data_IF_637055701008
#
_entry.id   IF_637055701008
#
_cell.length_a   1.000
_cell.length_b   1.000
_cell.length_c   1.000
_cell.angle_alpha   90.00
_cell.angle_beta   90.00
_cell.angle_gamma   90.00
#
_symmetry.space_group_name_H-M   'P 1'
#
loop_
_entity.id
_entity.type
_entity.pdbx_description
1 polymer ?
#
# COMPACT_ATOMS: atom_id res chain seq x y z
N UNK A 1 2.81 4.72 26.45
CA UNK A 1 2.71 4.44 25.23
C UNK A 1 1.38 4.13 25.25
N UNK A 2 1.33 2.66 25.94
CA UNK A 2 -0.15 1.68 25.30
C UNK A 2 -1.37 2.13 25.88
N UNK A 3 -1.10 2.76 26.62
CA UNK A 3 -2.79 3.26 27.41
C UNK A 3 -3.18 4.49 26.75
N UNK A 4 -2.22 5.29 25.65
CA UNK A 4 -2.56 6.51 25.31
C UNK A 4 -3.45 6.19 24.43
N UNK A 5 -4.17 7.50 23.72
CA UNK A 5 -4.64 7.77 22.65
C UNK A 5 -4.28 7.50 21.53
N UNK A 6 -4.26 7.86 20.31
CA UNK A 6 -3.85 8.36 19.11
C UNK A 6 -3.31 9.37 19.18
N UNK A 7 -4.44 10.46 19.73
CA UNK A 7 -3.99 11.96 19.56
C UNK A 7 -2.52 12.37 20.74
N UNK A 8 -2.47 11.52 21.88
CA UNK A 8 -1.71 11.95 22.98
C UNK A 8 -0.21 11.28 22.40
N UNK A 9 -0.54 9.93 22.02
CA UNK A 9 0.75 9.53 21.19
C UNK A 9 1.60 10.35 19.87
N UNK A 10 0.66 11.34 19.56
CA UNK A 10 0.78 12.18 18.36
C UNK A 10 1.70 13.45 18.66
N UNK A 11 1.30 13.72 19.62
CA UNK A 11 1.40 15.01 20.10
C UNK A 11 2.80 14.98 21.31
N UNK A 12 3.16 13.99 21.93
CA UNK A 12 4.59 13.29 22.03
C UNK A 12 5.93 13.00 21.25
N UNK A 13 5.09 12.30 19.75
CA UNK A 13 6.18 11.70 18.71
C UNK A 13 6.26 12.75 18.01
N UNK A 14 5.55 13.41 17.01
CA UNK A 14 5.77 14.24 15.95
C UNK A 14 6.17 15.24 16.41
N UNK A 15 5.81 16.45 17.46
CA UNK A 15 6.31 17.56 17.93
C UNK A 15 7.76 18.02 17.66
N UNK A 16 8.86 16.64 18.18
CA UNK A 16 9.92 16.61 18.70
C UNK A 16 10.62 15.40 18.10
N UNK A 17 10.85 15.34 16.87
CA UNK A 17 11.51 14.08 16.18
C UNK A 17 13.34 13.86 16.16
N UNK A 18 13.77 15.43 16.96
CA UNK A 18 15.12 15.44 17.15
C UNK A 18 15.24 15.14 19.33
N UNK A 19 14.14 15.62 19.51
CA UNK A 19 14.53 15.43 21.39
C UNK A 19 14.25 13.76 21.71
N UNK A 20 13.47 13.51 21.64
CA UNK A 20 13.11 11.63 21.36
C UNK A 20 13.65 10.72 21.30
N UNK A 21 15.29 10.15 21.67
CA UNK A 21 15.95 8.90 21.13
C UNK A 21 15.00 7.65 21.04
N UNK A 22 13.47 7.73 20.17
CA UNK A 22 13.26 6.13 20.20
C UNK A 22 14.11 5.44 19.21
N UNK A 23 14.01 4.32 19.18
CA UNK A 23 14.74 3.20 17.98
C UNK A 23 13.87 2.78 17.42
N UNK A 24 13.86 3.74 16.10
CA UNK A 24 13.18 3.33 14.59
C UNK A 24 13.21 2.24 13.99
N UNK A 25 13.68 0.94 14.68
CA UNK A 25 13.73 -0.14 14.08
C UNK A 25 12.74 -1.00 15.37
N UNK A 26 12.35 -0.30 16.11
CA UNK A 26 11.10 -1.09 17.15
C UNK A 26 9.76 -0.32 16.87
N UNK A 27 8.33 -1.07 17.34
CA UNK A 27 7.70 -0.67 17.22
C UNK A 27 7.21 -0.18 18.55
N UNK A 28 6.21 0.92 18.10
CA UNK A 28 6.00 2.11 19.22
C UNK A 28 4.46 0.74 19.70
N UNK A 29 4.20 1.03 20.84
CA UNK A 29 2.99 0.50 21.41
C UNK A 29 2.04 1.22 20.49
N UNK A 30 0.67 0.32 20.40
CA UNK A 30 -0.31 0.48 19.13
C UNK A 30 -0.89 1.59 20.09
N UNK A 31 -2.35 2.54 19.69
CA UNK A 31 -2.60 3.44 20.59
C UNK A 31 -4.10 2.74 21.30
N UNK A 32 -4.24 3.26 22.11
CA UNK A 32 -5.28 2.68 23.12
C UNK A 32 -7.05 3.16 22.15
N UNK A 33 -7.75 2.36 21.83
CA UNK A 33 -9.18 2.38 21.05
C UNK A 33 -10.33 3.36 22.18
N UNK A 34 -9.95 2.77 23.36
CA UNK A 34 -10.91 3.34 24.27
C UNK A 34 -10.70 4.84 24.95
N UNK A 35 -8.99 4.93 25.05
CA UNK A 35 -8.88 6.09 25.07
C UNK A 35 -8.86 7.02 24.06
N UNK A 36 -8.73 7.02 22.80
CA UNK A 36 -8.67 7.83 21.97
C UNK A 36 -10.75 7.72 21.12
N UNK A 37 -11.59 7.01 22.00
CA UNK A 37 -12.64 7.55 21.86
C UNK A 37 -13.19 8.43 22.77
N UNK A 38 -12.70 8.58 23.83
CA UNK A 38 -13.08 9.72 24.64
C UNK A 38 -12.43 11.10 24.43
N UNK A 39 -11.24 11.26 23.40
CA UNK A 39 -10.60 12.57 23.23
C UNK A 39 -12.04 13.28 22.53
N UNK A 40 -11.83 14.98 22.79
CA UNK A 40 -12.23 15.91 22.56
C UNK A 40 -12.57 16.11 21.90
N UNK A 41 -11.38 15.88 20.49
CA UNK A 41 -11.19 16.13 19.00
C UNK A 41 -11.90 14.74 18.12
N UNK A 42 -12.48 13.31 18.86
CA UNK A 42 -12.04 12.27 18.66
C UNK A 42 -13.74 12.05 17.08
N UNK A 43 -13.82 11.62 16.71
CA UNK A 43 -14.84 11.65 15.33
C UNK A 43 -14.83 9.91 15.43
N UNK A 44 -16.35 9.84 15.35
CA UNK A 44 -16.22 8.24 14.87
C UNK A 44 -16.32 8.09 13.21
N UNK A 45 -15.34 6.94 12.19
CA UNK A 45 -15.55 6.99 11.39
C UNK A 45 -16.68 6.28 11.14
N UNK A 46 -17.20 6.40 9.19
CA UNK A 46 -18.74 6.19 8.68
C UNK A 46 -18.70 4.57 8.81
N UNK A 47 -19.78 4.36 9.46
CA UNK A 47 -20.20 2.55 9.62
C UNK A 47 -18.84 1.80 9.94
N UNK A 48 -18.09 2.16 11.14
CA UNK A 48 -16.85 1.67 11.80
C UNK A 48 -17.05 1.67 13.39
N UNK A 49 -16.02 0.98 13.47
CA UNK A 49 -16.16 0.97 15.29
C UNK A 49 -15.11 1.94 15.88
N UNK A 50 -14.14 2.58 14.36
CA UNK A 50 -12.86 2.99 14.83
C UNK A 50 -13.42 4.55 14.84
N UNK A 51 -12.57 5.16 16.11
CA UNK A 51 -12.45 6.70 16.53
C UNK A 51 -10.79 7.06 15.66
N UNK A 52 -11.02 8.15 14.76
CA UNK A 52 -9.88 9.43 14.34
C UNK A 52 -10.04 10.37 14.82
N UNK A 53 -8.89 11.37 15.05
CA UNK A 53 -8.66 12.45 15.25
C UNK A 53 -7.85 13.21 13.80
N UNK A 54 -8.80 14.45 13.04
CA UNK A 54 -8.03 14.85 12.32
C UNK A 54 -6.86 15.47 12.88
N UNK A 55 -5.92 15.27 12.54
CA UNK A 55 -4.56 16.12 13.20
C UNK A 55 -3.70 16.90 12.12
N UNK A 56 -4.33 16.49 10.61
CA UNK A 56 -3.55 17.91 9.76
C UNK A 56 -4.78 18.11 8.35
N UNK A 57 -5.09 19.16 8.51
CA UNK A 57 -6.02 19.88 6.97
C UNK A 57 -5.45 19.20 5.52
N UNK A 58 -6.75 18.51 5.34
CA UNK A 58 -6.16 18.03 3.54
C UNK A 58 -5.54 19.03 2.69
N UNK A 59 -6.66 19.94 3.14
CA UNK A 59 -6.47 21.12 2.11
C UNK A 59 -6.08 22.42 2.46
N UNK A 60 -7.06 23.15 3.21
CA UNK A 60 -6.56 24.18 3.83
C UNK A 60 -5.79 24.56 5.04
N UNK A 61 -5.84 25.82 5.15
CA UNK A 61 -4.73 25.92 6.32
C UNK A 61 -3.52 25.29 7.05
N UNK A 62 -2.47 24.56 5.60
CA UNK A 62 -1.63 24.31 5.76
C UNK A 62 -0.50 24.68 4.84
N UNK A 63 1.24 24.82 5.34
CA UNK A 63 1.75 25.31 4.39
C UNK A 63 1.91 23.93 3.20
N UNK A 64 2.48 24.56 1.74
CA UNK A 64 2.53 23.40 0.70
C UNK A 64 3.86 23.87 -0.07
N UNK A 65 4.48 22.86 0.28
CA UNK A 65 6.05 22.85 -0.59
C UNK A 65 5.94 22.83 -1.45
N UNK A 66 6.43 23.13 -2.47
CA UNK A 66 6.70 22.65 -3.81
C UNK A 66 6.15 21.35 -4.63
N UNK A 67 7.06 20.76 -3.61
CA UNK A 67 6.88 19.12 -3.91
C UNK A 67 5.40 18.69 -3.63
N UNK A 68 4.48 19.44 -2.86
CA UNK A 68 3.31 18.75 -2.30
C UNK A 68 2.56 19.57 -3.46
N UNK A 69 2.41 20.82 -3.31
CA UNK A 69 2.13 21.10 -4.90
C UNK A 69 2.02 20.65 -6.32
N UNK A 70 3.41 20.04 -6.52
CA UNK A 70 3.59 19.23 -8.01
C UNK A 70 3.15 17.91 -7.92
N UNK A 71 3.19 16.92 -6.81
CA UNK A 71 2.16 15.82 -6.11
C UNK A 71 0.63 16.05 -6.41
N UNK A 72 0.36 17.14 -5.64
CA UNK A 72 -1.44 17.94 -6.18
C UNK A 72 -1.96 17.92 -7.55
N UNK A 73 -1.12 18.50 -8.09
CA UNK A 73 -1.35 18.78 -9.78
C UNK A 73 -1.28 17.46 -10.68
N UNK A 74 -0.07 16.93 -10.09
CA UNK A 74 -0.02 15.53 -10.91
C UNK A 74 -1.14 14.48 -10.74
N UNK A 75 -1.82 14.65 -9.34
CA UNK A 75 -3.08 13.78 -9.28
C UNK A 75 -4.24 14.10 -9.53
N UNK A 76 -4.74 15.48 -9.91
CA UNK A 76 -5.51 15.78 -10.20
C UNK A 76 -5.54 15.96 -11.63
N UNK A 77 -4.21 16.38 -12.56
CA UNK A 77 -3.95 15.95 -13.71
C UNK A 77 -4.80 14.68 -14.23
N UNK A 78 -3.97 13.71 -13.52
CA UNK A 78 -4.35 12.09 -13.62
C UNK A 78 -5.96 11.83 -13.94
N UNK A 79 -6.45 12.22 -12.56
CA UNK A 79 -7.95 12.34 -12.51
C UNK A 79 -9.07 12.70 -13.57
N UNK A 80 -8.54 14.02 -14.12
CA UNK A 80 -8.95 14.48 -14.46
C UNK A 80 -8.83 14.32 -16.34
N UNK A 81 -7.68 13.24 -16.64
CA UNK A 81 -7.70 12.47 -17.87
C UNK A 81 -8.26 11.27 -18.13
N UNK A 82 -8.50 11.46 -16.58
CA UNK A 82 -9.51 9.98 -16.75
C UNK A 82 -11.44 10.41 -17.85
N UNK A 83 -11.49 11.51 -17.36
CA UNK A 83 -12.51 12.28 -18.18
C UNK A 83 -12.34 12.07 -19.23
N UNK A 84 -11.25 11.43 -19.99
CA UNK A 84 -11.50 11.48 -21.71
C UNK A 84 -11.83 10.29 -21.89
N UNK A 85 -11.67 9.07 -21.44
CA UNK A 85 -12.21 7.84 -21.65
C UNK A 85 -13.54 7.58 -22.30
N UNK A 86 -14.73 8.24 -21.42
CA UNK A 86 -15.72 7.98 -22.53
C UNK A 86 -15.45 8.54 -24.08
N UNK A 87 -15.11 9.26 -24.63
CA UNK A 87 -14.68 9.91 -25.95
C UNK A 87 -13.92 8.68 -26.82
N UNK A 88 -12.90 7.73 -26.17
CA UNK A 88 -12.12 7.06 -26.89
C UNK A 88 -12.75 5.64 -26.83
N UNK A 89 -13.83 5.16 -26.22
CA UNK A 89 -14.01 4.27 -25.94
C UNK A 89 -14.46 3.01 -27.04
N UNK A 90 -14.25 1.80 -26.43
CA UNK A 90 -14.63 0.87 -27.29
C UNK A 90 -13.86 -0.79 -26.57
N UNK A 91 -14.31 -1.70 -26.83
CA UNK A 91 -14.31 -2.80 -25.88
C UNK A 91 -13.13 -3.09 -26.11
N UNK A 92 -12.20 -3.21 -26.99
CA UNK A 92 -10.83 -2.90 -27.50
C UNK A 92 -9.89 -2.72 -26.26
N UNK A 93 -10.67 -1.57 -25.83
CA UNK A 93 -9.62 -0.14 -24.95
C UNK A 93 -10.22 -0.69 -23.25
N UNK A 94 -11.61 -1.28 -23.32
CA UNK A 94 -11.74 -2.03 -21.76
C UNK A 94 -10.48 -3.32 -21.47
N UNK A 95 -10.24 -3.88 -22.57
CA UNK A 95 -9.44 -5.36 -22.43
C UNK A 95 -8.25 -4.48 -22.28
N UNK A 96 -7.75 -3.50 -23.25
CA UNK A 96 -6.53 -3.49 -23.04
C UNK A 96 -6.47 -2.66 -21.71
N UNK A 97 -7.18 -1.57 -21.05
CA UNK A 97 -7.12 -1.37 -19.77
C UNK A 97 -6.77 -2.62 -18.58
N UNK A 98 -7.84 -3.72 -18.47
CA UNK A 98 -7.69 -4.27 -17.93
C UNK A 98 -6.60 -5.27 -18.05
N UNK A 99 -5.87 -5.68 -18.76
CA UNK A 99 -4.61 -6.26 -18.96
C UNK A 99 -3.53 -5.85 -18.80
N UNK A 100 -3.67 -4.71 -18.95
CA UNK A 100 -2.68 -3.60 -18.16
C UNK A 100 -2.14 -3.54 -16.81
N UNK A 101 -4.02 -3.30 -16.32
CA UNK A 101 -4.25 -3.29 -14.74
C UNK A 101 -3.39 -4.47 -14.15
N UNK A 102 -3.84 -5.82 -14.42
CA UNK A 102 -3.53 -6.83 -13.83
C UNK A 102 -1.63 -6.94 -14.44
N UNK A 103 -1.29 -6.54 -14.99
CA UNK A 103 0.09 -6.47 -15.26
C UNK A 103 0.96 -5.79 -14.29
N UNK A 104 0.03 -4.20 -13.96
CA UNK A 104 0.99 -3.48 -13.09
C UNK A 104 0.56 -3.52 -11.56
N UNK A 105 -0.54 -3.95 -11.55
CA UNK A 105 -1.47 -4.11 -10.05
C UNK A 105 -1.17 -5.08 -9.68
N UNK A 106 -1.40 -6.36 -10.57
CA UNK A 106 -1.03 -8.00 -9.88
C UNK A 106 -0.06 -8.16 -9.95
N UNK A 107 1.14 -7.87 -11.09
CA UNK A 107 2.19 -8.45 -11.40
C UNK A 107 3.32 -7.25 -10.30
N UNK A 108 2.91 -6.16 -10.45
CA UNK A 108 3.97 -4.85 -9.77
C UNK A 108 3.48 -4.53 -8.53
N UNK A 109 2.47 -4.00 -7.64
CA UNK A 109 2.05 -4.43 -6.49
C UNK A 109 2.22 -5.59 -6.00
N UNK A 110 1.03 -6.21 -5.90
CA UNK A 110 0.50 -7.76 -5.03
C UNK A 110 1.40 -8.42 -5.04
N UNK A 111 2.10 -8.83 -6.41
CA UNK A 111 3.44 -10.18 -6.30
C UNK A 111 4.79 -9.26 -5.90
N UNK A 112 5.25 -8.43 -6.74
CA UNK A 112 6.26 -7.92 -6.32
C UNK A 112 6.38 -6.69 -5.25
N UNK A 113 5.81 -5.48 -5.05
CA UNK A 113 6.31 -4.79 -4.48
C UNK A 113 6.21 -5.28 -2.81
N UNK A 114 4.86 -5.89 -2.57
CA UNK A 114 4.23 -6.24 -1.73
C UNK A 114 5.19 -7.53 -1.01
N UNK A 115 4.13 -8.56 -2.06
CA UNK A 115 5.23 -10.14 -1.26
C UNK A 115 5.92 -10.12 -1.47
N UNK A 116 6.66 -9.77 -2.84
CA UNK A 116 8.13 -10.23 -2.57
C UNK A 116 9.13 -9.64 -2.28
N UNK A 117 9.02 -8.65 -2.48
CA UNK A 117 9.94 -7.56 -2.32
C UNK A 117 9.64 -7.01 -0.59
N UNK A 118 8.73 -6.98 -0.44
CA UNK A 118 8.77 -6.24 1.43
C UNK A 118 8.06 -7.29 2.40
N UNK A 119 7.96 -8.61 1.88
CA UNK A 119 7.82 -9.82 2.59
C UNK A 119 8.58 -10.78 2.54
N UNK A 120 9.32 -10.88 1.48
CA UNK A 120 10.01 -11.97 1.10
C UNK A 120 8.88 -13.41 1.36
N UNK A 121 8.08 -13.30 0.31
CA UNK A 121 6.86 -14.58 0.72
C UNK A 121 7.35 -15.54 -0.18
N UNK A 122 7.73 -15.75 -1.09
CA UNK A 122 8.45 -16.31 -1.98
C UNK A 122 9.98 -15.45 -3.11
N UNK A 123 10.62 -16.54 -3.82
CA UNK A 123 12.25 -16.35 -4.43
C UNK A 123 11.37 -16.48 -5.63
N UNK A 124 11.89 -15.73 -6.82
CA UNK A 124 12.02 -16.39 -8.38
C UNK A 124 13.79 -15.40 -8.98
N UNK A 125 13.57 -15.74 -10.10
CA UNK A 125 15.08 -15.63 -10.85
C UNK A 125 14.99 -14.13 -10.97
N UNK A 126 16.13 -13.21 -10.87
CA UNK A 126 16.56 -11.61 -10.40
C UNK A 126 15.49 -11.19 -11.86
N UNK A 127 15.63 -12.00 -13.41
CA UNK A 127 14.99 -11.31 -14.27
C UNK A 127 13.65 -11.31 -14.37
N UNK A 128 13.12 -12.18 -13.32
CA UNK A 128 11.51 -12.41 -13.44
C UNK A 128 11.01 -11.39 -11.92
N UNK A 129 12.20 -11.38 -11.07
CA UNK A 129 11.90 -10.22 -9.85
C UNK A 129 12.24 -8.80 -10.48
N UNK A 130 13.50 -8.70 -11.20
CA UNK A 130 13.20 -6.98 -12.24
C UNK A 130 11.64 -6.78 -12.93
N UNK A 131 11.48 -7.97 -13.72
CA UNK A 131 10.19 -7.66 -14.54
C UNK A 131 8.96 -7.45 -13.67
N UNK A 132 8.35 -8.16 -12.78
CA UNK A 132 7.78 -7.54 -11.54
C UNK A 132 7.69 -6.34 -11.23
N UNK A 133 9.27 -6.02 -10.57
CA UNK A 133 9.33 -4.53 -10.19
C UNK A 133 9.25 -3.92 -10.82
N UNK A 134 9.78 -4.11 -12.37
CA UNK A 134 9.62 -3.09 -13.46
C UNK A 134 7.92 -2.79 -13.81
N UNK A 135 7.07 -3.66 -13.63
CA UNK A 135 5.60 -3.57 -14.16
C UNK A 135 5.41 -2.41 -12.54
N UNK A 136 5.62 -2.50 -11.67
CA UNK A 136 5.22 -1.61 -10.37
C UNK A 136 5.98 -0.20 -10.55
N UNK A 137 7.22 -0.10 -10.97
CA UNK A 137 7.43 1.24 -11.49
C UNK A 137 6.27 1.84 -12.35
N UNK A 138 5.83 1.15 -13.26
CA UNK A 138 4.54 1.70 -14.57
C UNK A 138 3.78 2.19 -13.47
N UNK A 139 3.35 1.99 -12.10
CA UNK A 139 2.15 1.88 -11.42
C UNK A 139 1.98 3.99 -10.62
N UNK A 140 3.10 4.37 -11.07
CA UNK A 140 3.58 5.59 -10.56
C UNK A 140 2.92 5.61 -9.38
N UNK A 141 3.33 4.71 -8.59
CA UNK A 141 2.98 5.00 -6.96
C UNK A 141 4.42 5.38 -6.06
N UNK A 142 5.72 5.60 -7.34
CA UNK A 142 7.01 5.82 -6.89
C UNK A 142 7.92 4.86 -6.78
N UNK A 143 9.11 5.64 -6.32
CA UNK A 143 10.11 4.43 -6.96
C UNK A 143 10.44 2.93 -6.25
N UNK A 144 11.11 1.36 -6.51
CA UNK A 144 11.07 0.81 -5.98
C UNK A 144 11.36 0.61 -4.67
N UNK A 145 12.49 1.14 -4.17
CA UNK A 145 12.98 1.21 -2.82
C UNK A 145 12.21 1.97 -1.94
N UNK A 146 11.73 3.13 -2.35
CA UNK A 146 10.87 4.00 -1.65
C UNK A 146 9.35 3.29 -1.10
N UNK A 147 8.80 2.64 -2.22
CA UNK A 147 7.58 1.92 -1.69
C UNK A 147 8.01 0.61 -1.20
N UNK A 148 8.67 0.23 -1.12
CA UNK A 148 9.30 -1.23 0.00
C UNK A 148 9.35 -0.73 1.00
N UNK A 149 10.05 0.16 1.11
CA UNK A 149 10.64 0.98 2.51
C UNK A 149 9.16 1.58 3.18
N UNK A 150 8.42 2.10 2.43
CA UNK A 150 7.12 2.98 3.31
C UNK A 150 6.35 1.55 3.81
N UNK A 151 6.37 0.74 2.99
CA UNK A 151 5.42 -0.38 3.52
C UNK A 151 5.74 -1.25 4.21
N UNK A 152 7.76 -1.65 4.30
CA UNK A 152 8.39 -2.57 5.81
C UNK A 152 8.10 -1.35 6.78
N UNK A 153 7.99 -0.08 6.57
CA UNK A 153 7.92 0.75 8.07
C UNK A 153 6.40 1.23 8.36
N UNK A 154 5.29 0.79 7.70
CA UNK A 154 3.88 0.55 7.79
C UNK A 154 3.65 -0.56 8.84
N UNK A 155 4.23 -1.91 8.23
CA UNK A 155 4.23 -2.94 9.47
C UNK A 155 4.99 -2.53 10.61
N UNK A 156 5.65 -2.44 11.02
CA UNK A 156 6.68 -1.66 11.41
C UNK A 156 5.46 -0.47 12.93
N UNK A 157 5.40 0.09 12.05
CA UNK A 157 4.31 1.20 12.77
C UNK A 157 2.79 1.38 12.52
N UNK A 158 2.12 0.38 11.83
CA UNK A 158 1.05 0.14 11.48
C UNK A 158 -0.16 0.80 12.70
N UNK A 159 -1.31 2.00 12.15
CA UNK A 159 -2.20 2.23 13.25
C UNK A 159 -1.19 3.52 14.25
N UNK A 160 -0.23 3.77 14.16
CA UNK A 160 0.32 4.33 15.31
C UNK A 160 0.46 5.70 14.45
N UNK A 161 1.17 6.98 15.22
CA UNK A 161 1.45 8.46 15.04
C UNK A 161 2.28 8.09 14.00
N UNK A 162 3.14 7.14 13.47
CA UNK A 162 4.31 7.00 13.06
C UNK A 162 4.18 6.33 11.35
N UNK A 163 3.18 5.92 11.72
CA UNK A 163 2.54 5.15 10.31
C UNK A 163 2.03 6.32 9.31
N UNK A 164 2.45 6.72 7.95
CA UNK A 164 2.17 7.15 6.83
C UNK A 164 0.95 7.88 6.80
N UNK A 165 0.13 6.43 6.78
CA UNK A 165 -1.16 6.19 6.22
C UNK A 165 -2.21 5.74 7.51
N UNK A 166 -2.05 6.21 8.52
CA UNK A 166 -3.01 5.91 9.62
C UNK A 166 -4.52 6.40 9.78
N UNK A 167 -4.98 5.11 9.79
CA UNK A 167 -6.80 5.58 9.80
C UNK A 167 -6.85 6.17 10.84
N UNK A 168 -6.43 6.43 11.80
CA UNK A 168 -6.72 7.14 12.98
C UNK A 168 -6.83 8.62 12.51
N UNK A 169 -6.34 8.92 11.79
CA UNK A 169 -6.51 10.67 11.19
C UNK A 169 -7.44 10.55 9.82
N UNK A 170 -8.62 9.62 10.21
CA UNK A 170 -9.48 9.60 9.01
C UNK A 170 -8.94 8.85 7.94
N UNK A 171 -10.23 8.39 6.73
CA UNK A 171 -10.17 7.58 5.56
C UNK A 171 -9.59 8.18 4.69
N UNK A 172 -10.20 9.99 4.50
CA UNK A 172 -8.95 10.05 3.02
C UNK A 172 -8.00 10.77 3.79
N UNK A 173 -7.25 10.57 4.40
CA UNK A 173 -5.65 10.29 5.31
C UNK A 173 -5.05 9.18 4.86
N UNK A 174 -5.50 8.55 5.20
CA UNK A 174 -5.00 7.25 4.77
C UNK A 174 -5.33 6.90 3.54
N UNK A 175 -6.13 7.35 2.73
CA UNK A 175 -6.68 6.68 1.41
C UNK A 175 -5.47 7.86 0.23
N UNK A 176 -5.35 8.80 0.72
CA UNK A 176 -4.82 9.86 -0.36
C UNK A 176 -3.72 10.74 0.41
N UNK A 177 -4.68 11.77 1.30
CA UNK A 177 -4.36 12.82 1.63
C UNK A 177 -2.68 12.32 2.35
N UNK A 178 -2.05 11.24 2.91
CA UNK A 178 -0.96 11.62 3.22
C UNK A 178 -0.01 11.53 2.19
N UNK A 179 -0.05 11.10 0.88
CA UNK A 179 0.42 11.40 -0.62
C UNK A 179 1.09 12.27 -0.34
N UNK A 180 0.03 13.84 -0.97
CA UNK A 180 -0.14 14.58 -1.08
C UNK A 180 0.74 15.93 0.13
N UNK A 181 1.75 15.20 1.13
CA UNK A 181 1.80 15.63 2.31
C UNK A 181 3.63 15.73 2.63
N UNK A 182 4.51 15.87 2.07
CA UNK A 182 5.78 15.79 2.04
C UNK A 182 6.09 15.78 3.76
N UNK A 183 5.58 16.93 4.21
CA UNK A 183 6.37 16.96 5.45
C UNK A 183 5.38 16.04 6.64
N UNK A 184 4.65 15.42 6.12
CA UNK A 184 4.23 14.28 7.06
C UNK A 184 5.19 12.96 6.65
N UNK A 185 5.28 12.95 5.80
CA UNK A 185 6.16 11.61 5.14
C UNK A 185 7.74 11.80 5.98
N UNK A 186 8.37 12.83 5.66
CA UNK A 186 9.43 13.61 6.15
C UNK A 186 9.47 13.27 8.09
N UNK A 187 8.20 13.34 8.69
CA UNK A 187 8.67 13.64 10.06
C UNK A 187 8.25 11.98 10.71
N UNK A 188 7.16 11.75 9.75
CA UNK A 188 6.27 9.99 10.47
C UNK A 188 7.13 8.63 9.85
N UNK A 189 7.63 9.38 8.28
CA UNK A 189 8.37 7.90 7.75
C UNK A 189 9.72 8.94 7.56
N UNK A 190 10.47 9.83 8.09
CA UNK A 190 11.40 10.60 8.29
C UNK A 190 12.62 9.43 8.33
N UNK A 191 13.29 9.51 6.86
CA UNK A 191 14.29 8.77 6.36
C UNK A 191 13.64 7.42 6.42
N UNK A 192 13.34 6.95 5.63
CA UNK A 192 13.48 5.17 5.01
C UNK A 192 14.81 5.01 5.75
N UNK A 193 15.04 4.27 6.45
CA UNK A 193 15.65 3.43 7.60
C UNK A 193 16.92 3.64 6.51
N UNK A 194 17.75 3.87 6.42
CA UNK A 194 18.63 3.81 4.82
C UNK A 194 19.11 2.15 5.06
N UNK A 195 18.40 1.36 5.49
CA UNK A 195 19.03 0.47 5.81
C UNK A 195 18.00 -0.66 5.48
N UNK A 196 17.15 -0.58 5.49
CA UNK A 196 15.65 -1.45 5.59
C UNK A 196 15.32 -1.82 4.26
N UNK A 197 16.13 -1.56 3.14
CA UNK A 197 15.82 -1.82 1.78
C UNK A 197 17.38 -2.01 1.17
N UNK A 198 18.10 -2.78 1.87
CA UNK A 198 19.92 -2.50 1.42
C UNK A 198 20.37 -4.25 0.76
N UNK A 199 19.29 -5.07 1.32
CA UNK A 199 18.83 -5.93 -0.36
C UNK A 199 18.74 -5.49 -1.67
N UNK A 200 17.79 -4.41 -1.64
CA UNK A 200 17.27 -3.94 -2.99
C UNK A 200 18.53 -2.88 -3.33
N UNK A 201 18.92 -1.97 -2.61
CA UNK A 201 19.95 -0.72 -2.50
C UNK A 201 22.02 -1.24 -3.26
N UNK A 202 22.00 -2.28 -3.00
CA UNK A 202 23.02 -3.28 -3.45
C UNK A 202 22.90 -3.78 -4.92
N UNK A 203 21.68 -3.70 -5.39
CA UNK A 203 21.28 -4.30 -6.68
C UNK A 203 21.30 -3.33 -7.89
N UNK A 204 22.24 -3.28 -9.10
CA UNK A 204 22.26 -2.29 -9.79
C UNK A 204 20.96 -2.01 -11.01
N UNK A 205 20.52 -2.95 -10.56
CA UNK A 205 18.67 -2.78 -11.56
C UNK A 205 17.87 -1.54 -10.65
N UNK A 206 18.06 -1.98 -9.52
CA UNK A 206 17.07 -0.65 -8.17
C UNK A 206 18.09 0.49 -8.63
N UNK A 207 19.56 0.23 -8.55
CA UNK A 207 20.00 1.72 -8.53
C UNK A 207 20.00 2.39 -9.90
N UNK A 208 19.45 1.24 -11.11
CA UNK A 208 18.96 2.51 -12.21
C UNK A 208 17.63 2.77 -12.60
N UNK A 209 16.61 2.58 -11.36
CA UNK A 209 15.35 2.17 -11.37
C UNK A 209 15.18 3.83 -10.08
N UNK A 210 16.63 3.98 -9.39
CA UNK A 210 16.30 5.13 -8.60
C UNK A 210 16.65 6.35 -9.23
N UNK A 211 17.70 6.70 -10.14
CA UNK A 211 17.99 7.10 -11.13
C UNK A 211 17.13 7.48 -12.23
N UNK A 212 16.52 6.57 -13.28
CA UNK A 212 15.76 7.20 -13.84
C UNK A 212 14.36 6.76 -13.93
N UNK A 213 14.04 6.39 -12.79
CA UNK A 213 12.66 6.30 -12.73
C UNK A 213 11.25 7.38 -13.40
N UNK A 214 11.25 8.99 -13.25
CA UNK A 214 10.69 9.75 -14.16
C UNK A 214 11.15 9.34 -15.84
N UNK A 215 11.61 8.99 -16.12
CA UNK A 215 12.14 8.16 -17.70
C UNK A 215 11.50 7.58 -18.22
N UNK A 216 11.74 6.55 -16.96
CA UNK A 216 10.67 5.39 -17.61
C UNK A 216 8.76 5.47 -17.24
N UNK A 217 8.66 6.19 -16.15
CA UNK A 217 6.93 6.48 -16.44
C UNK A 217 6.54 7.27 -17.63
N UNK A 218 7.21 8.30 -17.78
CA UNK A 218 6.73 9.08 -18.63
C UNK A 218 7.32 8.42 -20.33
N UNK A 219 8.44 7.39 -20.37
CA UNK A 219 8.74 6.81 -21.54
C UNK A 219 7.51 5.85 -21.90
N UNK A 220 6.72 4.87 -20.89
CA UNK A 220 5.65 4.39 -21.13
C UNK A 220 4.20 4.97 -21.40
N UNK A 221 4.30 6.61 -21.34
CA UNK A 221 3.31 7.27 -21.61
C UNK A 221 3.44 7.31 -22.71
N UNK A 222 4.58 8.08 -23.39
CA UNK A 222 5.03 7.84 -24.46
C UNK A 222 4.94 6.52 -25.80
N UNK A 223 5.33 5.71 -25.16
CA UNK A 223 4.75 4.13 -25.47
C UNK A 223 3.45 3.99 -26.34
N UNK A 224 2.77 4.35 -24.86
CA UNK A 224 1.24 4.20 -25.53
C UNK A 224 0.88 4.82 -26.30
N UNK A 225 0.97 6.51 -26.37
CA UNK A 225 0.45 7.15 -27.39
C UNK A 225 1.48 6.75 -29.18
N UNK A 226 2.52 6.25 -28.96
CA UNK A 226 3.03 5.75 -30.12
C UNK A 226 2.74 4.76 -30.92
N UNK A 227 2.21 3.35 -30.16
CA UNK A 227 1.45 2.13 -30.16
C UNK A 227 0.04 2.32 -30.34
N UNK A 228 -0.81 3.28 -30.06
CA UNK A 228 -2.20 2.74 -30.23
C UNK A 228 -2.97 4.50 -30.14
N UNK A 229 -2.36 5.60 -30.45
CA UNK A 229 -3.00 7.36 -30.25
C UNK A 229 -3.20 7.39 -29.11
N UNK A 230 -4.09 8.38 -28.66
CA UNK A 230 -4.88 8.58 -27.79
C UNK A 230 -5.71 7.51 -26.88
N UNK A 231 -6.44 6.56 -27.51
CA UNK A 231 -6.67 5.41 -26.71
C UNK A 231 -6.33 4.85 -26.26
N UNK A 232 -5.08 4.00 -26.37
CA UNK A 232 -4.34 3.25 -25.91
C UNK A 232 -3.65 4.28 -24.65
N UNK A 233 -3.12 5.58 -24.95
CA UNK A 233 -2.73 6.34 -24.03
C UNK A 233 -3.51 6.81 -22.34
N UNK A 234 -4.98 7.14 -23.04
CA UNK A 234 -6.00 7.09 -22.04
C UNK A 234 -6.26 6.32 -21.03
N UNK A 235 -6.72 5.59 -21.85
CA UNK A 235 -6.91 3.61 -20.95
C UNK A 235 -5.76 2.95 -20.58
N UNK A 236 -4.69 3.18 -20.96
CA UNK A 236 -3.32 2.31 -20.90
C UNK A 236 -2.42 3.02 -19.52
N UNK A 237 -2.89 4.37 -19.66
CA UNK A 237 -1.83 5.20 -18.70
C UNK A 237 -3.47 6.14 -17.72
N UNK A 238 -3.57 7.09 -17.91
CA UNK A 238 -4.19 8.05 -16.72
C UNK A 238 -5.22 6.90 -15.89
N UNK A 239 -6.34 6.09 -16.63
CA UNK A 239 -7.65 5.01 -16.17
C UNK A 239 -6.92 3.91 -15.79
N UNK A 240 -6.05 3.40 -16.42
CA UNK A 240 -5.26 2.39 -15.62
C UNK A 240 -4.32 2.63 -14.19
N UNK A 241 -3.74 3.67 -14.15
CA UNK A 241 -2.74 4.20 -13.32
C UNK A 241 -3.82 4.39 -11.89
N UNK A 242 -4.63 5.57 -12.42
CA UNK A 242 -5.53 5.71 -11.38
C UNK A 242 -6.56 4.19 -10.52
N UNK A 243 -6.60 3.55 -11.74
CA UNK A 243 -7.63 1.94 -10.61
C UNK A 243 -6.37 1.54 -10.22
N UNK A 244 -5.32 1.05 -10.36
CA UNK A 244 -4.33 0.87 -9.45
C UNK A 244 -3.96 1.88 -7.70
N UNK A 245 -3.92 2.86 -8.38
CA UNK A 245 -3.76 3.95 -7.31
C UNK A 245 -5.24 3.41 -6.29
N UNK A 246 -6.53 3.62 -6.64
CA UNK A 246 -7.42 3.47 -5.53
C UNK A 246 -7.82 1.82 -5.32
N UNK A 247 -6.98 0.59 -6.03
CA UNK A 247 -6.83 -0.23 -5.53
C UNK A 247 -6.33 -0.52 -4.33
N UNK A 248 -4.91 -0.07 -4.46
CA UNK A 248 -3.69 0.41 -3.44
C UNK A 248 -4.58 1.04 -2.22
N UNK A 249 -4.53 2.36 -2.45
CA UNK A 249 -4.98 3.01 -1.67
C UNK A 249 -6.12 2.04 -0.77
N UNK A 250 -7.35 1.81 -1.47
CA UNK A 250 -8.01 0.99 -0.50
C UNK A 250 -7.71 -0.11 0.19
N UNK A 251 -6.71 -0.21 0.11
CA UNK A 251 -5.83 -1.32 1.20
C UNK A 251 -5.57 -0.55 2.72
N UNK A 252 -5.36 0.67 2.30
CA UNK A 252 -4.78 1.46 3.74
C UNK A 252 -5.65 2.23 4.04
N UNK A 253 -7.22 2.51 3.59
CA UNK A 253 -8.11 3.09 4.12
C UNK A 253 -9.13 2.20 4.52
N UNK A 254 -9.82 0.88 3.40
CA UNK A 254 -10.88 0.29 3.55
C UNK A 254 -10.88 -0.19 4.56
N UNK A 255 -10.03 -1.21 3.98
CA UNK A 255 -9.08 -2.39 4.95
C UNK A 255 -8.75 -2.33 6.22
N UNK A 256 -8.81 -1.30 6.70
CA UNK A 256 -8.40 -0.51 7.68
C UNK A 256 -9.45 -0.03 8.62
N UNK A 257 -10.80 0.25 7.99
CA UNK A 257 -12.00 0.95 8.65
C UNK A 257 -12.77 -0.20 8.74
N UNK A 258 -13.12 -0.95 7.74
CA UNK A 258 -14.69 -1.75 7.01
C UNK A 258 -13.81 -3.32 6.96
N UNK A 259 -15.10 -4.07 7.38
CA UNK A 259 -14.60 -5.88 7.48
C UNK A 259 -14.85 -6.34 8.63
N UNK A 260 -14.09 -7.89 8.23
CA UNK A 260 -13.89 -8.98 9.55
C UNK A 260 -12.30 -8.48 10.01
N UNK A 261 -12.51 -9.40 11.06
CA UNK A 261 -10.87 -9.43 11.45
C UNK A 261 -11.08 -10.63 12.32
N UNK A 262 -10.60 -11.43 11.45
CA UNK A 262 -10.69 -13.18 11.85
C UNK A 262 -9.16 -13.44 12.78
N UNK A 263 -8.46 -12.68 12.55
CA UNK A 263 -6.77 -12.64 13.45
C UNK A 263 -6.42 -11.47 14.51
N UNK A 264 -5.81 -11.87 15.64
CA UNK A 264 -5.25 -10.75 16.71
C UNK A 264 -4.20 -10.02 16.46
N UNK A 265 -4.49 -9.23 15.37
CA UNK A 265 -3.23 -8.77 14.64
C UNK A 265 -2.71 -7.05 16.01
N UNK A 266 -3.46 -7.14 16.93
CA UNK A 266 -4.13 -5.81 17.70
C UNK A 266 -3.69 -4.27 17.14
N UNK A 267 -3.99 -4.31 15.90
CA UNK A 267 -3.88 -3.31 14.95
C UNK A 267 -5.56 -2.75 14.17
N UNK A 268 -6.12 -2.05 13.16
CA UNK A 268 -7.02 -1.97 12.71
C UNK A 268 -7.28 -2.61 11.34
N UNK A 269 -6.39 -3.45 10.61
CA UNK A 269 -6.67 -4.40 9.82
C UNK A 269 -7.74 -4.95 9.51
N UNK A 270 -8.22 -5.02 8.62
CA UNK A 270 -9.47 -5.68 8.36
C UNK A 270 -9.75 -6.48 6.57
N UNK A 271 -10.61 -7.68 6.85
CA UNK A 271 -10.59 -8.38 5.70
C UNK A 271 -11.86 -7.84 4.63
N UNK A 272 -11.89 -6.96 3.76
CA UNK A 272 -12.43 -6.44 2.96
C UNK A 272 -12.64 -7.09 1.42
N UNK A 273 -14.25 -8.09 0.98
CA UNK A 273 -14.03 -8.73 0.42
C UNK A 273 -13.35 -8.00 -1.37
N UNK A 274 -14.58 -6.45 -1.42
CA UNK A 274 -14.19 -6.15 -2.61
C UNK A 274 -13.28 -5.57 -2.89
N UNK A 275 -12.46 -5.38 -2.05
CA UNK A 275 -10.57 -4.50 -1.97
C UNK A 275 -10.06 -5.48 -2.61
N UNK A 276 -10.16 -6.81 -1.80
CA UNK A 276 -9.20 -8.09 -1.84
C UNK A 276 -9.50 -8.32 -3.58
N UNK A 277 -10.68 -8.08 -4.20
CA UNK A 277 -11.07 -8.34 -5.55
C UNK A 277 -10.05 -7.81 -6.50
N UNK A 278 -10.16 -5.92 -6.22
CA UNK A 278 -9.79 -5.07 -7.43
C UNK A 278 -7.89 -5.13 -6.42
N UNK A 279 -7.32 -5.66 -5.65
CA UNK A 279 -6.18 -5.34 -5.11
C UNK A 279 -5.66 -6.66 -5.40
N UNK A 280 -6.55 -8.06 -6.12
CA UNK A 280 -5.62 -9.11 -6.60
C UNK A 280 -5.19 -10.00 -5.24
N UNK A 281 -5.99 -10.09 -4.47
CA UNK A 281 -5.96 -10.97 -3.43
C UNK A 281 -5.56 -10.31 -1.76
N UNK A 282 -5.60 -8.97 -1.46
CA UNK A 282 -4.86 -8.31 -0.49
C UNK A 282 -6.17 -8.51 0.81
N UNK A 283 -5.82 -9.64 1.38
CA UNK A 283 -6.61 -9.85 2.55
C UNK A 283 -6.42 -9.28 3.64
N UNK A 284 -6.42 -8.06 3.90
CA UNK A 284 -5.41 -7.32 4.99
C UNK A 284 -5.08 -7.82 6.22
N UNK A 285 -6.33 -7.99 7.31
CA UNK A 285 -6.48 -8.68 8.34
C UNK A 285 -5.12 -10.08 8.44
N UNK A 286 -5.82 -11.01 7.42
CA UNK A 286 -4.89 -12.23 7.31
C UNK A 286 -3.38 -11.77 7.03
N UNK A 287 -2.82 -10.64 6.12
CA UNK A 287 -2.24 -10.20 5.83
C UNK A 287 -1.36 -10.42 7.08
N UNK A 288 -1.78 -8.69 7.52
CA UNK A 288 -0.94 -8.03 8.93
C UNK A 288 -0.94 -9.53 9.83
N UNK A 289 -1.78 -10.57 10.15
CA UNK A 289 -1.39 -11.91 10.84
C UNK A 289 -0.41 -12.67 10.38
N UNK A 290 -0.21 -12.97 8.99
CA UNK A 290 0.88 -13.84 8.64
C UNK A 290 1.59 -12.85 7.71
N UNK A 291 2.40 -11.61 7.90
CA UNK A 291 2.67 -10.88 6.36
C UNK A 291 4.14 -11.64 5.82
N UNK A 292 4.38 -13.01 6.04
CA UNK A 292 5.41 -13.92 5.53
C UNK A 292 4.81 -14.31 4.37
N UNK A 293 3.86 -14.42 4.50
CA UNK A 293 2.67 -15.69 3.39
C UNK A 293 2.47 -15.09 2.43
N UNK A 294 2.78 -15.76 1.42
CA UNK A 294 2.44 -15.77 -0.07
C UNK A 294 1.05 -15.87 -0.10
N UNK A 295 0.07 -16.30 1.13
CA UNK A 295 -0.91 -16.48 0.10
C UNK A 295 -1.96 -15.45 1.87
N UNK A 296 -2.29 -14.78 0.78
CA UNK A 296 -3.42 -13.60 2.06
C UNK A 296 -5.05 -14.24 2.32
N UNK A 297 -5.31 -14.74 0.82
CA UNK A 297 -7.00 -15.40 0.87
C UNK A 297 -6.84 -16.75 1.45
N UNK A 298 -6.60 -17.48 3.22
CA UNK A 298 -6.55 -18.23 3.52
C UNK A 298 -8.31 -19.22 3.80
N UNK A 299 -8.82 -18.66 3.59
CA UNK A 299 -10.39 -19.85 3.31
C UNK A 299 -10.18 -19.74 2.08
N UNK A 300 -11.33 -21.04 1.34
CA UNK A 300 -11.34 -21.54 0.74
C UNK A 300 -12.26 -20.24 -0.50
N UNK A 301 -13.00 -19.58 -0.23
CA UNK A 301 -14.04 -18.41 -0.34
C UNK A 301 -13.29 -17.04 -0.46
N UNK A 302 -12.00 -16.97 -0.19
CA UNK A 302 -11.43 -15.65 -0.11
C UNK A 302 -10.32 -15.85 -1.41
N UNK A 303 -10.67 -15.18 -2.75
CA UNK A 303 -10.08 -15.70 -4.03
C UNK A 303 -8.75 -14.99 -3.65
N UNK A 304 -7.93 -15.20 -4.21
CA UNK A 304 -6.59 -14.67 -4.28
C UNK A 304 -5.44 -14.88 -5.39
N UNK A 305 -5.66 -13.76 -6.49
CA UNK A 305 -5.50 -14.01 -7.87
C UNK A 305 -4.22 -14.15 -7.47
N UNK A 306 -2.71 -13.38 -7.08
CA UNK A 306 -1.44 -13.05 -6.68
C UNK A 306 -1.11 -14.46 -6.66
N UNK A 307 -1.79 -14.99 -5.22
CA UNK A 307 -1.17 -16.56 -5.02
C UNK A 307 -1.47 -17.69 -6.11
N UNK A 308 -2.70 -17.53 -6.54
CA UNK A 308 -2.64 -18.39 -7.68
C UNK A 308 -1.31 -18.96 -8.76
N UNK A 309 -1.11 -17.18 -9.10
CA UNK A 309 -0.22 -17.07 -10.23
C UNK A 309 1.30 -17.40 -9.36
N UNK A 310 1.64 -16.94 -8.01
CA UNK A 310 2.46 -17.61 -7.82
C UNK A 310 2.53 -19.44 -7.61
N UNK A 311 1.41 -19.70 -7.31
CA UNK A 311 1.64 -21.11 -7.44
C UNK A 311 1.38 -21.58 -8.61
N UNK A 312 0.82 -20.79 -9.51
CA UNK A 312 1.61 -21.34 -11.32
C UNK A 312 3.18 -21.40 -11.42
N UNK A 313 3.87 -20.46 -11.08
CA UNK A 313 5.35 -20.22 -11.19
C UNK A 313 5.62 -21.15 -10.60
N UNK A 314 5.49 -21.27 -8.83
CA UNK A 314 6.41 -22.66 -8.47
C UNK A 314 6.48 -23.91 -9.21
N UNK A 315 4.97 -24.10 -9.87
CA UNK A 315 4.47 -25.53 -10.19
C UNK A 315 5.87 -25.83 -11.57
N UNK A 316 6.07 -24.79 -12.03
CA UNK A 316 7.00 -24.66 -14.15
C UNK A 316 8.01 -24.40 -13.32
N UNK A 317 8.81 -24.33 -11.76
CA UNK A 317 9.85 -23.90 -11.24
C UNK A 317 10.38 -22.40 -11.52
N UNK A 318 9.74 -21.44 -11.63
CA UNK A 318 9.86 -19.94 -11.75
C UNK A 318 10.11 -19.30 -10.61
N UNK A 319 9.26 -19.68 -9.33
CA UNK A 319 9.23 -19.52 -7.86
C UNK A 319 9.40 -20.29 -7.05
N UNK A 320 9.98 -20.42 -5.70
CA UNK A 320 10.45 -21.47 -4.89
C UNK A 320 10.44 -20.63 -3.55
N UNK A 321 11.25 -21.20 -2.78
CA UNK A 321 10.43 -21.12 -1.42
C UNK A 321 9.54 -20.37 -0.65
N UNK A 322 8.33 -20.96 -1.09
CA UNK A 322 7.20 -20.20 -1.21
C UNK A 322 6.73 -20.02 0.46
N UNK A 323 6.53 -19.26 1.16
CA UNK A 323 5.68 -19.41 2.72
C UNK A 323 4.16 -19.12 2.67
N UNK A 324 4.36 -20.11 3.75
CA UNK A 324 2.57 -19.85 4.25
C UNK A 324 2.35 -20.32 5.56
N UNK A 325 1.60 -20.22 6.35
CA UNK A 325 1.43 -20.07 7.34
C UNK A 325 1.10 -21.68 8.23
N UNK A 326 1.45 -21.95 8.91
CA UNK A 326 1.22 -23.72 9.35
C UNK A 326 0.06 -23.27 10.19
N UNK A 327 -0.86 -24.75 9.67
CA UNK A 327 -2.23 -24.37 11.10
C UNK A 327 -2.25 -24.10 12.35
N UNK A 328 -1.20 -24.35 13.09
CA UNK A 328 -0.95 -23.83 14.38
C UNK A 328 -0.57 -22.97 14.68
N UNK A 329 0.07 -21.89 13.52
CA UNK A 329 -0.05 -20.28 13.48
C UNK A 329 -1.19 -19.55 13.09
N UNK A 330 -2.45 -20.20 12.20
CA UNK A 330 -3.32 -20.07 12.34
C UNK A 330 -4.35 -19.75 13.77
N UNK A 331 -4.30 -21.45 14.05
CA UNK A 331 -5.27 -21.41 15.04
C UNK A 331 -4.80 -20.75 16.21
N UNK A 332 -3.56 -20.36 16.26
CA UNK A 332 -3.09 -19.32 17.46
C UNK A 332 -3.32 -17.90 17.58
N UNK A 333 -3.41 -17.49 16.49
CA UNK A 333 -3.91 -16.28 15.56
C UNK A 333 -5.35 -15.82 15.60
N UNK A 334 -6.33 -16.76 15.64
CA UNK A 334 -7.34 -16.66 15.16
C UNK A 334 -8.39 -16.16 16.82
N UNK A 335 -9.17 -15.55 16.43
CA UNK A 335 -10.40 -14.93 17.34
C UNK A 335 -10.97 -15.44 18.00
N UNK A 336 -11.50 -16.16 16.93
CA UNK A 336 -12.29 -17.95 17.07
C UNK A 336 -11.61 -18.93 17.27
N UNK A 337 -11.77 -19.98 18.29
CA UNK A 337 -11.08 -21.47 18.08
C UNK A 337 -11.73 -21.64 17.42
N UNK A 338 -11.17 -22.23 16.02
CA UNK A 338 -11.79 -22.51 15.18
C UNK A 338 -12.38 -24.25 15.48
N UNK A 339 -13.59 -24.56 15.76
CA UNK A 339 -13.97 -25.98 16.35
C UNK A 339 -13.80 -26.69 15.44
N UNK A 340 -12.36 -27.90 15.31
CA UNK A 340 -12.50 -28.81 14.80
C UNK A 340 -13.68 -29.49 14.12
#
# INVERSE_FOLDING_TARGET
MAELSYSAQFDILLPQPDLIPWDRKKAVPKPSLLAQEVEAEAYRLTASTTFATQKRNWFSNRIWGVKDMGTALLFIGMHLACLAAPFTFSWQCVIFWYVTYCITGCFGIAMSFHRQLSHHSFTTSKWLEYFFAYCGVMTFEGKPTFWVSSHRFHHLQTDTPLDPHSPAEGFWWSHMGWVMDKLSKDHRAGCVVENNVDDMRSQRFYQHMEDWYWAHVWGSFLLLYVIGGWPALIWGGPLRVVSVWHGTFSVNSASHIWGSQPYKTGDLSRNLWWVAVVSFGEWHNNHHAFGFSARHGLEWWEFDVSWYIIRLLQKVGLAWDVHTPTPKQVEYQSVKAKSR
#
